data_IF_010386594745
#
_entry.id   IF_010386594745
#
_cell.length_a   1.000
_cell.length_b   1.000
_cell.length_c   1.000
_cell.angle_alpha   90.00
_cell.angle_beta   90.00
_cell.angle_gamma   90.00
#
_symmetry.space_group_name_H-M   'P 1'
#
loop_
_entity.id
_entity.type
_entity.pdbx_description
1 polymer ?
#
# COMPACT_ATOMS: atom_id res chain seq x y z
N UNK A 1 1.46 11.87 -8.54
CA UNK A 1 2.49 11.50 -9.70
C UNK A 1 3.53 9.93 -9.07
N UNK A 2 3.88 9.07 -9.92
CA UNK A 2 4.76 8.36 -9.19
C UNK A 2 5.95 8.16 -8.01
N UNK A 3 6.54 9.54 -8.00
CA UNK A 3 7.50 9.87 -6.72
C UNK A 3 7.00 9.70 -5.72
N UNK A 4 5.41 10.46 -5.81
CA UNK A 4 4.71 10.11 -4.47
C UNK A 4 4.52 8.59 -3.63
N UNK A 5 3.85 7.72 -4.76
CA UNK A 5 3.81 6.60 -4.83
C UNK A 5 4.92 5.83 -4.04
N UNK A 6 5.97 6.42 -5.06
CA UNK A 6 7.74 5.43 -4.19
C UNK A 6 7.57 5.80 -2.82
N UNK A 7 7.60 6.89 -2.45
CA UNK A 7 8.08 8.16 -1.21
C UNK A 7 6.83 7.39 -0.39
N UNK A 8 5.82 6.87 -0.58
CA UNK A 8 4.72 6.04 0.47
C UNK A 8 5.16 5.19 0.42
N UNK A 9 5.56 4.20 -0.47
CA UNK A 9 5.83 2.46 -0.34
C UNK A 9 6.92 2.48 0.69
N UNK A 10 8.06 3.37 0.41
CA UNK A 10 9.51 3.49 1.10
C UNK A 10 9.20 3.52 2.17
N UNK A 11 8.32 4.92 2.96
CA UNK A 11 7.76 4.69 4.48
C UNK A 11 7.01 3.71 5.04
N UNK A 12 6.31 3.12 3.74
CA UNK A 12 5.35 1.59 4.19
C UNK A 12 6.64 0.66 4.62
N UNK A 13 7.61 0.04 4.03
CA UNK A 13 8.46 -1.26 3.72
C UNK A 13 9.51 -0.45 4.74
N UNK A 14 9.66 0.62 5.05
CA UNK A 14 11.05 1.39 5.79
C UNK A 14 12.51 1.12 4.60
N UNK A 15 12.19 1.55 3.48
CA UNK A 15 13.19 1.33 2.74
C UNK A 15 13.71 2.89 2.42
N UNK A 16 15.33 3.08 2.57
CA UNK A 16 15.97 3.73 1.01
C UNK A 16 15.68 4.21 -0.08
N UNK A 17 15.89 5.23 -0.86
CA UNK A 17 15.73 5.25 -1.96
C UNK A 17 16.84 4.30 -2.85
N UNK A 18 18.07 3.94 -2.36
CA UNK A 18 18.84 2.89 -2.67
C UNK A 18 18.60 1.75 -2.98
N UNK A 19 17.83 1.26 -1.83
CA UNK A 19 16.92 -0.03 -1.26
C UNK A 19 15.83 0.12 -2.28
N UNK A 20 14.83 1.13 -2.76
CA UNK A 20 13.55 1.14 -3.32
C UNK A 20 14.20 0.90 -4.67
N UNK A 21 15.46 1.93 -5.04
CA UNK A 21 16.24 1.56 -6.97
C UNK A 21 16.22 -0.09 -7.17
N UNK A 22 17.29 -0.31 -6.42
CA UNK A 22 17.33 -1.93 -6.22
C UNK A 22 16.13 -2.76 -6.40
N UNK A 23 15.44 -3.18 -5.40
CA UNK A 23 13.67 -3.70 -5.83
C UNK A 23 13.18 -3.61 -7.26
N UNK A 24 13.32 -2.15 -7.81
CA UNK A 24 12.80 -1.81 -9.07
C UNK A 24 13.73 -2.81 -10.41
N UNK A 25 15.19 -3.18 -9.98
CA UNK A 25 16.21 -3.53 -11.24
C UNK A 25 16.76 -2.23 -11.62
N UNK A 26 16.93 -1.20 -10.83
CA UNK A 26 16.82 0.18 -11.91
C UNK A 26 18.18 1.08 -10.90
N UNK A 27 18.82 2.16 -11.90
CA UNK A 27 19.54 3.27 -10.90
C UNK A 27 18.82 4.22 -9.99
N UNK A 28 19.23 4.73 -8.65
CA UNK A 28 18.88 5.84 -8.22
C UNK A 28 18.71 7.28 -9.17
N UNK A 29 19.41 7.42 -10.00
CA UNK A 29 18.96 8.22 -11.76
C UNK A 29 17.77 7.63 -12.18
N UNK A 30 17.49 6.64 -12.62
CA UNK A 30 16.49 6.26 -13.41
C UNK A 30 15.22 6.19 -12.74
N UNK A 31 15.31 5.56 -11.10
CA UNK A 31 14.14 6.20 -10.00
C UNK A 31 13.34 7.67 -10.16
N UNK A 32 14.57 8.65 -9.99
CA UNK A 32 14.38 9.66 -10.16
C UNK A 32 13.63 10.51 -11.06
N UNK A 33 13.93 9.97 -12.34
CA UNK A 33 13.46 9.67 -13.74
C UNK A 33 12.17 9.32 -13.86
N UNK A 34 11.61 8.02 -13.20
CA UNK A 34 10.48 7.50 -12.87
C UNK A 34 9.19 8.35 -11.96
N UNK A 35 10.08 8.95 -10.49
CA UNK A 35 9.42 9.63 -9.86
C UNK A 35 8.63 10.45 -10.61
N UNK A 36 9.24 11.32 -11.57
CA UNK A 36 8.24 12.49 -12.36
C UNK A 36 7.19 12.19 -13.27
N UNK A 37 7.20 10.83 -13.50
CA UNK A 37 5.96 10.37 -14.20
C UNK A 37 4.61 10.31 -14.23
N UNK A 38 3.45 10.23 -14.23
CA UNK A 38 1.98 10.11 -13.80
C UNK A 38 1.80 8.68 -13.23
N UNK A 39 1.44 8.61 -12.39
CA UNK A 39 0.93 7.48 -11.59
C UNK A 39 -0.17 6.91 -12.35
N UNK A 40 0.54 5.39 -12.97
CA UNK A 40 -0.58 4.55 -13.68
C UNK A 40 -2.13 4.37 -12.92
N UNK A 41 -3.48 4.28 -13.95
CA UNK A 41 -4.23 4.15 -12.89
C UNK A 41 -5.41 3.63 -14.12
N UNK A 42 -6.59 3.24 -13.58
CA UNK A 42 -8.13 2.74 -14.00
C UNK A 42 -7.64 2.01 -15.26
N UNK A 43 -8.43 1.78 -16.08
CA UNK A 43 -8.71 0.26 -17.17
C UNK A 43 -7.42 -0.01 -17.96
N UNK A 44 -6.82 1.24 -18.00
CA UNK A 44 -5.34 1.18 -19.01
C UNK A 44 -4.39 1.27 -18.19
N UNK A 45 -4.17 0.84 -17.09
CA UNK A 45 -3.28 0.81 -16.22
C UNK A 45 -1.75 -0.43 -15.97
N UNK A 46 -2.17 -1.56 -17.04
CA UNK A 46 -0.97 -2.08 -17.44
C UNK A 46 -0.75 -1.66 -18.72
N UNK A 47 -0.97 -0.80 -19.73
CA UNK A 47 -0.62 -0.32 -20.78
C UNK A 47 0.76 0.88 -20.28
N UNK A 48 -0.03 1.79 -19.27
CA UNK A 48 0.71 3.02 -18.65
C UNK A 48 2.04 2.30 -18.23
N UNK A 49 2.15 1.33 -17.41
CA UNK A 49 3.17 0.68 -16.50
C UNK A 49 4.10 0.23 -17.68
N UNK A 50 3.61 -0.62 -19.15
CA UNK A 50 4.52 -0.95 -19.85
C UNK A 50 4.92 0.10 -20.32
N UNK A 51 4.40 1.47 -20.80
CA UNK A 51 4.70 2.78 -21.88
C UNK A 51 5.98 3.08 -20.71
N UNK A 52 6.08 3.20 -19.46
CA UNK A 52 6.94 3.96 -18.39
C UNK A 52 7.90 2.94 -18.32
N UNK A 53 7.45 1.32 -18.54
CA UNK A 53 9.02 0.43 -18.19
C UNK A 53 9.82 0.88 -19.45
N UNK A 54 9.33 0.46 -20.44
CA UNK A 54 9.98 0.64 -22.01
C UNK A 54 10.75 2.11 -22.17
N UNK A 55 10.09 2.70 -21.85
CA UNK A 55 10.76 4.05 -21.94
C UNK A 55 12.13 4.71 -20.82
N UNK A 56 11.96 3.88 -20.10
CA UNK A 56 13.10 4.35 -19.00
C UNK A 56 13.68 2.99 -19.16
N UNK A 57 13.57 1.71 -19.31
CA UNK A 57 14.48 0.47 -19.82
C UNK A 57 14.78 -0.46 -18.16
N UNK A 58 13.29 -0.28 -17.33
CA UNK A 58 12.68 -1.00 -15.80
C UNK A 58 11.78 -1.83 -16.37
N UNK A 59 11.55 -3.04 -15.21
CA UNK A 59 11.21 -3.99 -15.47
C UNK A 59 9.79 -3.75 -15.28
N UNK A 60 8.84 -3.95 -16.07
CA UNK A 60 7.58 -3.61 -15.68
C UNK A 60 6.79 -4.46 -14.77
N UNK A 61 7.00 -5.52 -14.51
CA UNK A 61 6.49 -6.69 -13.59
C UNK A 61 6.72 -6.01 -12.18
N UNK A 62 7.70 -6.00 -11.49
CA UNK A 62 8.34 -5.01 -10.56
C UNK A 62 7.76 -3.82 -10.44
N UNK A 63 7.47 -2.92 -11.39
CA UNK A 63 6.59 -2.02 -11.30
C UNK A 63 5.24 -1.99 -10.90
N UNK A 64 4.12 -2.67 -11.44
CA UNK A 64 3.52 -3.79 -11.16
C UNK A 64 3.37 -4.00 -9.78
N UNK A 65 4.21 -5.16 -9.28
CA UNK A 65 3.73 -5.31 -8.32
C UNK A 65 3.73 -4.13 -7.01
N UNK A 66 4.75 -3.62 -7.00
CA UNK A 66 4.90 -1.82 -5.85
C UNK A 66 3.51 -1.42 -6.17
N UNK A 67 3.20 -0.95 -7.06
CA UNK A 67 2.15 -0.14 -7.27
C UNK A 67 1.02 -0.56 -6.89
N UNK A 68 0.50 -2.17 -7.12
CA UNK A 68 -0.65 -3.09 -6.81
C UNK A 68 -0.56 -3.25 -5.29
N UNK A 69 0.55 -3.51 -4.91
CA UNK A 69 0.87 -3.43 -3.55
C UNK A 69 0.58 -2.30 -2.65
N UNK A 70 0.66 -1.07 -3.19
CA UNK A 70 0.60 0.09 -2.89
C UNK A 70 -0.81 0.26 -2.69
N UNK A 71 -1.83 0.25 -4.04
CA UNK A 71 -3.21 0.32 -3.93
C UNK A 71 -3.74 -0.46 -2.63
N UNK A 72 -3.30 -1.82 -2.67
CA UNK A 72 -4.51 -2.92 -1.50
C UNK A 72 -3.65 -2.51 -0.17
N UNK A 73 -2.81 -1.44 0.43
CA UNK A 73 -2.48 -0.69 1.40
C UNK A 73 -3.68 0.54 1.58
N UNK A 74 -3.63 1.27 0.58
CA UNK A 74 -4.78 2.40 0.48
C UNK A 74 -6.17 2.46 0.95
N UNK A 75 -6.15 1.19 -0.22
CA UNK A 75 -7.71 0.60 0.67
C UNK A 75 -8.04 0.11 1.85
N UNK A 76 -7.34 -0.64 2.66
CA UNK A 76 -7.38 -0.94 3.70
C UNK A 76 -7.32 -0.04 4.64
N UNK A 77 -6.47 1.65 4.36
CA UNK A 77 -6.45 2.54 4.87
C UNK A 77 -7.52 4.01 4.69
N UNK A 78 -8.47 3.36 3.67
CA UNK A 78 -9.31 4.24 3.50
C UNK A 78 -10.67 3.86 4.72
N UNK A 79 -11.13 5.38 5.44
CA UNK A 79 -12.23 4.85 5.87
C UNK A 79 -13.52 4.62 4.90
N UNK A 80 -14.61 3.61 5.02
CA UNK A 80 -15.77 3.74 4.38
C UNK A 80 -16.29 4.80 3.87
N UNK A 81 -16.27 5.02 2.49
CA UNK A 81 -17.13 6.38 1.82
C UNK A 81 -18.30 6.83 2.10
N UNK A 82 -18.98 5.84 2.98
CA UNK A 82 -20.45 5.80 3.69
C UNK A 82 -20.08 6.58 5.12
N UNK A 83 -20.82 7.92 5.05
CA UNK A 83 -20.84 8.45 6.42
C UNK A 83 -21.16 7.98 7.68
N UNK A 84 -21.00 6.88 7.88
CA UNK A 84 -20.92 6.42 9.08
C UNK A 84 -19.80 6.89 9.72
N UNK A 85 -19.85 7.76 10.71
CA UNK A 85 -19.23 8.26 11.60
C UNK A 85 -18.04 6.99 12.24
N UNK A 86 -16.97 7.54 12.54
CA UNK A 86 -16.60 6.45 13.33
C UNK A 86 -16.81 6.82 14.47
N UNK A 87 -17.86 4.94 14.74
CA UNK A 87 -18.71 5.07 15.90
C UNK A 87 -17.40 4.67 17.33
N UNK A 88 -17.19 5.36 17.93
CA UNK A 88 -17.04 5.68 19.02
C UNK A 88 -17.69 4.72 20.19
N UNK A 89 -18.73 4.05 19.61
CA UNK A 89 -19.63 3.97 19.85
C UNK A 89 -19.84 1.74 20.02
N UNK A 90 -19.66 1.53 21.06
CA UNK A 90 -19.91 0.12 21.82
C UNK A 90 -19.23 -1.85 20.86
N UNK A 91 -17.95 -1.13 21.66
CA UNK A 91 -17.44 -2.42 21.76
C UNK A 91 -18.12 -3.38 23.36
N UNK A 92 -19.33 -3.34 23.73
CA UNK A 92 -19.60 -3.77 24.14
C UNK A 92 -19.21 -5.46 24.11
N UNK A 93 -17.80 -5.39 24.88
CA UNK A 93 -17.77 -6.89 25.94
C UNK A 93 -18.31 -7.79 26.51
N UNK A 94 -18.89 -8.67 25.99
CA UNK A 94 -19.73 -9.52 26.85
C UNK A 94 -18.72 -10.41 27.30
N UNK A 95 -18.60 -9.61 28.88
CA UNK A 95 -17.69 -10.72 29.92
C UNK A 95 -18.85 -11.34 30.86
N UNK A 96 -19.37 -12.30 29.78
CA UNK A 96 -20.12 -13.31 30.78
C UNK A 96 -19.10 -14.74 31.61
N UNK A 97 -18.86 -14.79 32.25
CA UNK A 97 -17.83 -15.71 33.19
C UNK A 97 -19.26 -16.27 33.76
N UNK A 98 -18.87 -17.25 33.12
CA UNK A 98 -20.24 -18.83 33.50
C UNK A 98 -18.48 -19.24 34.67
N UNK A 99 -18.65 -19.25 35.73
CA UNK A 99 -18.11 -20.71 36.52
C UNK A 99 -19.58 -20.85 37.95
N UNK A 100 -20.73 -21.75 37.45
CA UNK A 100 -20.87 -22.26 38.16
C UNK A 100 -19.76 -23.43 39.40
N UNK A 101 -20.14 -23.75 40.38
CA UNK A 101 -19.79 -24.91 41.34
C UNK A 101 -19.14 -24.56 42.36
N UNK A 102 -19.89 -25.17 43.59
CA UNK A 102 -19.05 -26.29 44.55
C UNK A 102 -18.48 -25.58 45.78
N UNK A 103 -19.34 -25.78 46.46
CA UNK A 103 -19.64 -25.99 48.31
C UNK A 103 -18.13 -25.99 48.98
N UNK A 104 -17.78 -25.96 50.12
CA UNK A 104 -16.86 -26.19 51.58
C UNK A 104 -17.35 -25.27 52.60
N UNK A 105 -18.19 -25.38 53.53
CA UNK A 105 -18.15 -25.99 54.95
C UNK A 105 -19.05 -25.37 55.47
#
# INVERSE_FOLDING_TARGET
>A
MLGHAFEEYRQLEGLSEEALAKELGCSEETLRWLALCRCPEGATFDEQVSAIAERHGVDDLLLVQLLRRLEVVKAFKKPPADGSLPQRVLLMAAQDREREGEENT
#
